data_IF_932424562410
#
_entry.id   IF_932424562410
#
_cell.length_a   1.000
_cell.length_b   1.000
_cell.length_c   1.000
_cell.angle_alpha   90.00
_cell.angle_beta   90.00
_cell.angle_gamma   90.00
#
_symmetry.space_group_name_H-M   'P 1'
#
loop_
_entity.id
_entity.type
_entity.pdbx_description
1 polymer ?
#
# COMPACT_ATOMS: atom_id res chain seq x y z
N UNK A 1 -11.08 42.24 -14.69
CA UNK A 1 -11.54 41.25 -15.52
C UNK A 1 -12.70 41.22 -14.12
N UNK A 2 -13.72 40.74 -14.97
CA UNK A 2 -15.01 40.49 -14.18
C UNK A 2 -15.34 39.39 -13.63
N UNK A 3 -14.84 38.72 -12.57
CA UNK A 3 -15.86 37.33 -11.76
C UNK A 3 -17.16 36.95 -12.34
N UNK A 4 -17.15 36.71 -13.31
CA UNK A 4 -19.12 35.91 -12.89
C UNK A 4 -18.89 34.55 -12.39
N UNK A 5 -19.05 35.02 -11.56
CA UNK A 5 -19.63 33.55 -10.09
C UNK A 5 -20.46 32.77 -10.37
N UNK A 6 -20.08 31.70 -10.46
CA UNK A 6 -20.63 30.15 -10.58
C UNK A 6 -22.12 29.81 -9.43
N UNK A 7 -23.02 31.43 -9.50
CA UNK A 7 -23.98 31.17 -8.59
C UNK A 7 -24.86 29.97 -9.05
N UNK A 8 -24.61 29.56 -10.24
CA UNK A 8 -25.87 28.41 -10.64
C UNK A 8 -25.43 26.61 -10.02
N UNK A 9 -23.67 26.62 -9.64
CA UNK A 9 -23.22 25.14 -9.17
C UNK A 9 -23.39 25.49 -7.42
N UNK A 10 -23.13 26.23 -6.67
CA UNK A 10 -23.53 26.45 -5.46
C UNK A 10 -25.10 26.38 -5.27
N UNK A 11 -26.39 26.45 -5.84
CA UNK A 11 -27.52 25.73 -5.88
C UNK A 11 -27.75 24.66 -6.02
N UNK A 12 -27.02 24.01 -6.58
CA UNK A 12 -27.48 22.82 -7.15
C UNK A 12 -26.36 21.66 -6.19
N UNK A 13 -25.42 22.23 -5.84
CA UNK A 13 -24.17 21.46 -4.31
C UNK A 13 -25.41 21.46 -3.72
N UNK A 14 -26.03 22.97 -3.26
CA UNK A 14 -26.77 23.14 -1.69
C UNK A 14 -28.39 21.86 -1.93
N UNK A 15 -28.76 21.75 -2.79
CA UNK A 15 -29.60 20.94 -3.17
C UNK A 15 -29.73 19.60 -3.13
N UNK A 16 -28.40 18.88 -3.44
CA UNK A 16 -27.73 17.44 -3.37
C UNK A 16 -27.19 17.16 -2.16
N UNK A 17 -27.00 18.32 -1.11
CA UNK A 17 -26.69 18.03 -0.10
C UNK A 17 -28.25 18.10 1.08
N UNK A 18 -28.95 18.90 0.43
CA UNK A 18 -30.84 18.34 1.14
C UNK A 18 -31.34 17.13 1.12
N UNK A 19 -31.08 16.85 -0.11
CA UNK A 19 -31.46 14.96 -0.56
C UNK A 19 -30.74 14.24 -0.15
N UNK A 20 -29.63 14.28 0.22
CA UNK A 20 -28.76 13.46 1.14
C UNK A 20 -29.29 13.43 2.29
N UNK A 21 -29.16 14.68 2.95
CA UNK A 21 -29.54 14.77 4.28
C UNK A 21 -31.08 13.94 4.80
N UNK A 22 -31.95 14.90 3.88
CA UNK A 22 -33.65 14.19 3.79
C UNK A 22 -33.75 12.55 3.71
N UNK A 23 -32.79 11.62 2.81
CA UNK A 23 -32.33 10.45 2.43
C UNK A 23 -31.71 9.52 4.21
N UNK A 24 -30.54 10.31 4.45
CA UNK A 24 -30.13 10.00 6.24
C UNK A 24 -31.31 9.96 7.00
N UNK A 25 -32.06 10.51 7.38
CA UNK A 25 -33.29 10.85 8.36
C UNK A 25 -34.28 9.92 7.83
N UNK A 26 -34.38 9.69 7.06
CA UNK A 26 -35.95 8.55 6.12
C UNK A 26 -35.35 7.31 6.36
N UNK A 27 -33.86 7.15 6.36
CA UNK A 27 -33.32 6.10 6.85
C UNK A 27 -33.51 5.59 8.29
N UNK A 28 -33.05 6.63 9.52
CA UNK A 28 -32.88 6.49 10.66
C UNK A 28 -34.28 6.73 11.07
N UNK A 29 -35.63 6.92 10.61
CA UNK A 29 -36.99 6.96 10.95
C UNK A 29 -37.38 5.86 10.46
N UNK A 30 -36.83 4.87 9.90
CA UNK A 30 -37.32 3.73 8.91
C UNK A 30 -36.48 2.53 9.69
N UNK A 31 -35.70 2.08 10.61
CA UNK A 31 -34.85 1.40 11.61
C UNK A 31 -35.93 1.46 12.88
N UNK A 32 -36.46 0.02 13.04
CA UNK A 32 -36.90 -0.15 14.39
C UNK A 32 -35.98 0.41 15.43
N UNK A 33 -36.48 1.26 16.27
CA UNK A 33 -35.97 0.76 17.78
C UNK A 33 -36.54 -0.17 18.55
N UNK A 34 -35.53 -1.39 18.21
CA UNK A 34 -35.83 -2.07 19.14
C UNK A 34 -35.53 -1.48 20.69
N UNK A 35 -36.09 -1.81 21.58
CA UNK A 35 -35.94 -1.51 23.12
C UNK A 35 -36.06 -2.41 23.77
N UNK A 36 -34.63 -3.10 22.87
CA UNK A 36 -33.97 -4.37 23.88
C UNK A 36 -33.69 -3.74 25.55
N UNK A 37 -34.31 -4.03 26.56
CA UNK A 37 -33.97 -3.97 27.88
C UNK A 37 -32.76 -4.41 28.33
N UNK A 38 -31.72 -3.15 28.80
CA UNK A 38 -30.44 -3.20 28.44
C UNK A 38 -30.18 -3.68 30.05
N UNK A 39 -30.34 -5.67 30.10
CA UNK A 39 -29.15 -6.42 31.39
C UNK A 39 -27.99 -5.49 31.58
N UNK A 40 -27.35 -5.56 32.33
CA UNK A 40 -25.87 -5.09 33.01
C UNK A 40 -25.09 -5.72 32.05
N UNK A 41 -24.14 -4.95 31.04
CA UNK A 41 -23.20 -5.24 30.40
C UNK A 41 -22.38 -6.57 30.96
N UNK A 42 -22.66 -7.84 30.80
CA UNK A 42 -21.95 -8.88 30.96
C UNK A 42 -20.28 -8.67 30.17
N UNK A 43 -19.62 -8.56 30.64
CA UNK A 43 -17.93 -8.33 30.45
C UNK A 43 -17.74 -9.62 29.52
N UNK A 44 -18.20 -9.33 27.80
CA UNK A 44 -17.29 -10.47 27.21
C UNK A 44 -16.31 -10.44 27.33
N UNK A 45 -16.08 -11.72 28.25
CA UNK A 45 -14.89 -13.06 28.16
C UNK A 45 -14.39 -12.61 26.69
N UNK A 46 -13.26 -12.19 26.30
CA UNK A 46 -12.92 -12.36 25.00
C UNK A 46 -12.17 -13.77 25.17
N UNK A 47 -12.67 -15.37 25.26
CA UNK A 47 -11.95 -16.49 25.22
C UNK A 47 -11.01 -16.09 24.38
N UNK A 48 -10.01 -16.69 24.86
CA UNK A 48 -9.00 -17.13 23.68
C UNK A 48 -9.85 -18.04 22.74
N UNK A 49 -10.34 -17.73 21.50
CA UNK A 49 -10.79 -18.74 20.67
C UNK A 49 -9.49 -19.30 19.93
N UNK A 50 -9.81 -21.02 20.25
CA UNK A 50 -8.23 -21.48 19.43
C UNK A 50 -8.70 -21.88 18.13
N UNK A 51 -7.08 -21.22 17.49
CA UNK A 51 -7.17 -21.53 16.12
C UNK A 51 -7.85 -22.70 15.36
N UNK A 52 -8.80 -22.85 14.96
CA UNK A 52 -9.12 -24.12 13.73
C UNK A 52 -8.36 -23.66 12.35
N UNK A 53 -7.52 -24.98 12.68
CA UNK A 53 -6.92 -25.59 11.32
C UNK A 53 -7.68 -26.73 10.45
N UNK A 54 -6.91 -26.30 8.84
CA UNK A 54 -7.58 -27.37 7.89
C UNK A 54 -6.83 -28.89 7.91
N UNK A 55 -7.03 -29.60 7.72
CA UNK A 55 -6.43 -31.10 7.29
C UNK A 55 -4.83 -30.86 7.20
N UNK A 56 -5.14 -29.48 5.86
CA UNK A 56 -3.49 -29.27 5.56
C UNK A 56 -2.62 -28.63 6.34
N UNK A 57 -3.14 -28.01 7.73
CA UNK A 57 -2.66 -27.42 8.64
C UNK A 57 -2.87 -25.99 8.69
N UNK A 58 -3.52 -25.43 8.01
CA UNK A 58 -3.12 -24.38 7.42
C UNK A 58 -4.71 -23.57 8.60
N UNK A 59 -4.79 -22.28 9.08
CA UNK A 59 -5.43 -21.90 10.25
C UNK A 59 -6.56 -21.03 9.28
N UNK A 60 -8.30 -21.58 9.50
CA UNK A 60 -9.18 -21.33 9.30
C UNK A 60 -10.02 -20.08 10.01
N UNK A 61 -10.59 -19.13 9.58
CA UNK A 61 -11.21 -18.30 10.03
C UNK A 61 -12.90 -18.66 10.34
N UNK A 62 -13.09 -19.19 9.26
CA UNK A 62 -14.90 -19.71 9.44
C UNK A 62 -15.07 -21.10 9.36
N UNK A 63 -16.52 -21.43 9.88
CA UNK A 63 -16.76 -22.91 9.58
C UNK A 63 -16.86 -23.17 8.36
N UNK A 64 -16.42 -22.93 6.94
CA UNK A 64 -16.77 -23.76 5.74
C UNK A 64 -14.76 -23.60 5.67
N UNK A 65 -14.48 -24.44 4.90
CA UNK A 65 -13.33 -24.81 4.29
C UNK A 65 -13.68 -24.32 3.19
N UNK A 66 -12.99 -23.14 2.56
CA UNK A 66 -12.95 -23.55 0.80
C UNK A 66 -11.33 -23.49 0.40
N UNK A 67 -10.47 -24.47 0.89
CA UNK A 67 -9.58 -24.59 0.26
C UNK A 67 -9.34 -25.58 -1.14
N UNK A 68 -10.68 -26.07 -1.31
CA UNK A 68 -10.54 -27.47 -2.20
C UNK A 68 -11.26 -26.58 -3.68
N UNK A 69 -12.06 -25.53 -3.52
CA UNK A 69 -12.94 -25.41 -4.38
C UNK A 69 -12.13 -23.92 -5.38
N UNK A 70 -10.81 -24.05 -5.74
CA UNK A 70 -10.02 -23.66 -6.78
C UNK A 70 -8.47 -24.39 -7.13
N UNK A 71 -8.11 -25.64 -6.30
CA UNK A 71 -6.88 -26.18 -6.50
C UNK A 71 -6.92 -26.78 -7.87
N UNK A 72 -7.72 -26.78 -9.07
CA UNK A 72 -7.25 -26.96 -10.48
C UNK A 72 -6.25 -26.49 -10.92
N UNK A 73 -4.80 -26.76 -10.67
CA UNK A 73 -3.15 -26.81 -10.74
C UNK A 73 -3.11 -26.68 -12.41
N UNK A 74 -3.40 -25.74 -13.32
CA UNK A 74 -2.97 -25.69 -14.37
C UNK A 74 -1.46 -25.82 -14.66
N UNK A 75 -1.14 -26.79 -15.57
CA UNK A 75 0.25 -27.16 -15.62
C UNK A 75 1.26 -25.49 -15.56
N UNK A 76 1.77 -25.41 -14.85
CA UNK A 76 2.71 -24.23 -14.52
C UNK A 76 3.48 -24.51 -16.22
N UNK A 77 3.13 -23.55 -16.82
CA UNK A 77 3.58 -23.53 -18.25
C UNK A 77 5.15 -22.97 -18.10
N UNK A 78 6.34 -24.02 -18.16
CA UNK A 78 7.34 -23.50 -17.88
C UNK A 78 7.95 -22.15 -18.99
N UNK A 79 6.61 -20.75 -19.03
CA UNK A 79 7.54 -19.72 -19.63
C UNK A 79 8.72 -19.53 -18.88
N UNK A 80 10.24 -19.29 -19.46
CA UNK A 80 11.13 -19.19 -19.30
C UNK A 80 11.32 -18.15 -17.98
N UNK A 81 12.36 -18.31 -17.30
CA UNK A 81 12.22 -17.58 -15.60
C UNK A 81 11.63 -15.73 -15.95
N UNK A 82 10.54 -15.94 -15.58
CA UNK A 82 10.38 -14.54 -15.59
C UNK A 82 10.50 -13.41 -15.38
N UNK A 83 11.84 -13.55 -14.32
CA UNK A 83 12.87 -12.42 -14.11
C UNK A 83 13.54 -11.95 -15.17
N UNK A 84 13.65 -10.99 -15.25
CA UNK A 84 14.35 -10.41 -16.57
C UNK A 84 16.34 -10.50 -16.22
N UNK A 85 16.49 -10.64 -14.76
CA UNK A 85 17.77 -10.69 -14.42
C UNK A 85 17.88 -12.02 -15.10
N UNK A 86 17.56 -13.03 -14.56
CA UNK A 86 17.91 -14.67 -14.74
C UNK A 86 17.73 -14.70 -16.11
N UNK A 87 16.81 -13.79 -17.07
CA UNK A 87 16.89 -13.92 -18.94
C UNK A 87 18.27 -13.47 -19.19
N UNK A 88 18.62 -12.03 -18.55
CA UNK A 88 19.49 -11.73 -19.27
C UNK A 88 21.12 -12.27 -18.99
N UNK A 89 21.30 -12.96 -17.28
CA UNK A 89 22.07 -14.21 -17.59
C UNK A 89 21.89 -15.44 -18.42
N UNK A 90 20.80 -15.93 -18.67
CA UNK A 90 20.75 -16.97 -19.45
C UNK A 90 21.13 -16.56 -20.95
N UNK A 91 20.78 -15.45 -21.53
CA UNK A 91 21.43 -15.04 -23.05
C UNK A 91 23.44 -14.86 -22.75
N UNK A 92 23.54 -13.85 -21.67
CA UNK A 92 25.14 -13.71 -21.38
C UNK A 92 25.68 -14.99 -21.69
N UNK A 93 24.81 -16.17 -20.94
CA UNK A 93 26.08 -17.49 -20.98
C UNK A 93 25.75 -18.34 -22.32
N UNK A 94 24.52 -18.11 -23.10
CA UNK A 94 24.21 -18.71 -24.58
C UNK A 94 25.26 -18.19 -25.82
N UNK A 95 25.42 -16.30 -25.83
CA UNK A 95 26.23 -15.83 -25.86
C UNK A 95 28.26 -16.38 -25.51
N UNK A 96 27.83 -16.63 -24.77
CA UNK A 96 29.67 -16.73 -24.11
C UNK A 96 29.87 -18.63 -25.03
N UNK A 97 28.45 -19.67 -24.34
CA UNK A 97 28.58 -20.96 -25.07
C UNK A 97 28.99 -20.70 -26.78
N UNK A 98 28.25 -19.52 -27.43
CA UNK A 98 28.76 -19.64 -28.91
C UNK A 98 30.03 -18.81 -29.36
N UNK A 99 30.59 -18.05 -28.57
CA UNK A 99 31.82 -17.61 -28.48
C UNK A 99 32.97 -18.50 -28.36
N UNK A 100 33.14 -19.00 -27.38
CA UNK A 100 33.56 -20.34 -26.91
C UNK A 100 33.77 -21.09 -28.01
N UNK A 101 32.65 -21.82 -28.74
CA UNK A 101 33.10 -22.54 -29.91
C UNK A 101 33.59 -21.93 -31.24
N UNK A 102 33.13 -20.79 -31.34
CA UNK A 102 33.98 -20.29 -32.55
C UNK A 102 35.38 -19.87 -32.16
N UNK A 103 35.64 -19.64 -31.24
CA UNK A 103 37.34 -19.90 -30.59
C UNK A 103 37.91 -20.94 -30.67
N UNK A 104 37.00 -22.13 -30.64
CA UNK A 104 37.43 -23.44 -30.51
C UNK A 104 37.95 -23.76 -32.35
N UNK A 105 37.33 -22.71 -32.89
CA UNK A 105 37.42 -23.46 -34.19
C UNK A 105 36.19 -24.02 -34.88
N UNK A 106 35.27 -24.38 -33.95
CA UNK A 106 33.98 -24.90 -34.48
C UNK A 106 33.10 -24.48 -35.10
N UNK A 107 33.37 -23.36 -36.39
CA UNK A 107 32.30 -22.42 -36.45
C UNK A 107 30.94 -22.97 -37.20
N UNK A 108 31.08 -24.60 -38.21
CA UNK A 108 29.69 -25.12 -38.83
C UNK A 108 28.74 -25.92 -37.39
N UNK A 109 29.36 -25.71 -35.86
CA UNK A 109 28.47 -26.36 -35.37
C UNK A 109 27.67 -25.05 -34.36
N UNK A 110 28.69 -24.16 -34.22
CA UNK A 110 28.23 -22.75 -33.64
C UNK A 110 26.89 -22.00 -35.01
N UNK A 111 27.07 -21.78 -36.14
CA UNK A 111 26.27 -21.89 -36.71
C UNK A 111 25.25 -22.66 -36.94
N UNK A 112 25.17 -24.04 -36.85
CA UNK A 112 23.47 -25.23 -36.76
C UNK A 112 22.94 -24.43 -35.09
N UNK A 113 23.43 -24.33 -34.53
CA UNK A 113 23.30 -24.53 -32.83
C UNK A 113 22.57 -22.73 -32.77
N UNK A 114 23.06 -21.29 -33.89
CA UNK A 114 22.40 -20.06 -34.16
C UNK A 114 20.78 -20.06 -34.94
N UNK A 115 21.10 -21.65 -35.96
CA UNK A 115 20.00 -21.51 -36.90
C UNK A 115 19.03 -22.43 -35.86
N UNK A 116 19.11 -23.50 -35.25
CA UNK A 116 18.28 -24.27 -34.31
C UNK A 116 18.04 -23.00 -33.14
N UNK A 117 18.23 -22.15 -32.44
CA UNK A 117 17.94 -21.48 -31.57
C UNK A 117 16.86 -20.11 -32.59
N UNK A 118 17.33 -19.61 -33.38
CA UNK A 118 16.59 -18.92 -34.00
C UNK A 118 14.79 -19.56 -34.55
N UNK A 119 15.17 -20.79 -35.15
CA UNK A 119 14.16 -21.34 -35.30
C UNK A 119 13.35 -22.03 -34.10
N UNK A 120 13.46 -22.26 -33.49
CA UNK A 120 13.02 -22.38 -31.76
C UNK A 120 11.96 -21.32 -31.63
N UNK A 121 12.64 -19.98 -31.55
CA UNK A 121 12.46 -18.54 -31.34
C UNK A 121 11.37 -18.36 -32.17
N UNK A 122 11.68 -18.45 -33.29
CA UNK A 122 10.16 -18.59 -34.65
C UNK A 122 8.92 -18.88 -34.06
N UNK A 123 9.13 -20.27 -33.81
CA UNK A 123 8.33 -21.40 -33.51
C UNK A 123 7.62 -20.88 -32.15
N UNK A 124 8.11 -20.41 -30.97
CA UNK A 124 7.49 -20.51 -30.13
C UNK A 124 6.46 -18.50 -30.17
N UNK A 125 7.45 -17.44 -31.24
CA UNK A 125 6.83 -16.64 -31.28
C UNK A 125 5.31 -16.78 -32.35
N UNK A 126 5.48 -17.84 -33.05
CA UNK A 126 4.31 -18.23 -34.02
C UNK A 126 2.80 -19.01 -32.64
N UNK A 127 3.67 -19.74 -31.80
CA UNK A 127 2.98 -20.59 -31.04
C UNK A 127 2.05 -19.56 -29.40
N UNK A 128 2.48 -18.02 -29.97
CA UNK A 128 2.40 -16.77 -29.28
C UNK A 128 2.53 -17.07 -27.63
N UNK A 129 4.14 -17.70 -27.90
CA UNK A 129 5.11 -17.15 -26.41
C UNK A 129 6.01 -15.91 -26.05
N UNK A 130 5.47 -15.15 -25.55
CA UNK A 130 6.32 -14.23 -25.25
C UNK A 130 8.18 -13.93 -25.32
N UNK A 131 8.48 -14.33 -26.35
CA UNK A 131 9.62 -14.45 -26.28
C UNK A 131 10.78 -13.15 -26.10
N UNK A 132 11.66 -13.31 -24.90
CA UNK A 132 12.19 -12.04 -24.34
C UNK A 132 14.10 -12.28 -24.84
N UNK A 133 13.98 -12.11 -25.90
CA UNK A 133 15.40 -12.51 -26.26
C UNK A 133 16.60 -11.15 -26.21
N UNK A 134 16.09 -10.05 -26.57
CA UNK A 134 16.75 -8.49 -26.33
C UNK A 134 17.52 -8.09 -24.96
N UNK A 135 18.89 -8.39 -25.00
CA UNK A 135 20.01 -7.76 -24.40
C UNK A 135 19.30 -6.55 -23.65
N UNK A 136 18.98 -5.17 -24.71
CA UNK A 136 18.89 -3.98 -24.00
C UNK A 136 17.16 -3.92 -23.20
N UNK A 137 16.81 -4.64 -23.95
CA UNK A 137 15.29 -4.48 -23.14
C UNK A 137 15.22 -4.67 -22.41
N UNK A 138 15.68 -5.61 -21.64
CA UNK A 138 16.15 -6.95 -20.49
C UNK A 138 16.77 -5.55 -19.63
N UNK A 139 17.62 -5.05 -20.07
CA UNK A 139 18.04 -4.00 -19.03
C UNK A 139 17.09 -2.96 -18.69
N UNK A 140 16.65 -2.57 -19.63
CA UNK A 140 16.11 -1.20 -19.59
C UNK A 140 14.63 -1.85 -18.90
N UNK A 141 14.08 -2.80 -18.79
CA UNK A 141 13.35 -3.67 -17.96
C UNK A 141 13.60 -3.43 -16.10
N UNK A 142 14.94 -4.16 -16.21
CA UNK A 142 15.45 -4.00 -14.74
C UNK A 142 15.61 -2.91 -14.30
N UNK A 143 15.93 -1.71 -15.03
CA UNK A 143 16.03 -0.27 -14.61
C UNK A 143 14.64 0.19 -14.32
N UNK A 144 13.86 0.03 -15.31
CA UNK A 144 12.55 0.82 -15.13
C UNK A 144 12.00 0.01 -13.00
N UNK A 145 12.07 -1.34 -13.19
CA UNK A 145 11.79 -2.05 -12.13
C UNK A 145 12.41 -1.25 -10.61
N UNK A 146 13.63 -1.39 -10.92
CA UNK A 146 14.46 -0.42 -10.13
C UNK A 146 13.88 0.96 -9.70
N UNK A 147 14.04 1.67 -10.99
CA UNK A 147 13.12 2.89 -10.39
C UNK A 147 11.80 2.97 -9.97
N UNK A 148 10.91 1.96 -10.34
CA UNK A 148 9.91 2.33 -9.48
C UNK A 148 9.76 1.80 -8.32
N UNK A 149 10.91 0.65 -7.45
CA UNK A 149 11.12 0.24 -6.70
C UNK A 149 11.54 1.90 -5.66
N UNK A 150 12.69 2.59 -6.61
CA UNK A 150 13.44 3.02 -5.20
C UNK A 150 12.07 4.59 -4.90
N UNK A 151 10.96 4.66 -6.24
CA UNK A 151 9.78 5.95 -6.24
C UNK A 151 9.07 5.18 -4.98
N UNK A 152 8.88 3.38 -4.31
CA UNK A 152 7.97 3.53 -3.80
C UNK A 152 8.64 3.74 -2.57
N UNK A 153 10.23 3.37 -2.78
CA UNK A 153 10.79 3.73 -1.22
C UNK A 153 10.56 5.23 -0.32
N UNK A 154 10.64 6.13 -1.62
CA UNK A 154 10.52 7.20 -1.23
C UNK A 154 9.43 7.55 -0.98
N UNK A 155 8.44 7.16 -1.69
CA UNK A 155 6.91 7.66 -0.62
C UNK A 155 6.58 7.21 0.10
N UNK A 156 7.12 5.79 0.97
CA UNK A 156 7.22 5.35 2.07
C UNK A 156 7.94 6.00 3.27
N UNK A 157 8.65 6.73 3.07
CA UNK A 157 9.64 7.83 3.50
C UNK A 157 8.87 9.12 4.03
N UNK A 158 8.52 9.14 3.14
CA UNK A 158 7.98 10.72 3.00
C UNK A 158 6.53 10.66 3.81
N UNK A 159 5.72 9.33 4.20
CA UNK A 159 5.07 9.12 4.67
C UNK A 159 4.97 8.80 6.12
N UNK A 160 6.48 8.22 6.32
CA UNK A 160 6.86 7.76 7.37
C UNK A 160 6.99 9.14 8.42
N UNK A 161 7.95 10.65 8.06
CA UNK A 161 8.68 11.28 8.18
C UNK A 161 7.30 12.79 8.33
N UNK A 162 6.64 12.35 7.99
CA UNK A 162 5.01 13.21 7.64
C UNK A 162 4.62 12.49 8.82
N UNK A 163 4.18 11.35 9.18
CA UNK A 163 3.59 10.93 10.37
C UNK A 163 3.85 10.93 11.47
N UNK A 164 5.65 11.13 11.51
CA UNK A 164 6.84 11.97 12.82
C UNK A 164 6.19 13.34 13.22
N UNK A 165 6.61 13.93 11.64
CA UNK A 165 6.13 15.33 12.20
C UNK A 165 4.76 15.80 12.55
N UNK A 166 3.71 14.92 12.29
CA UNK A 166 2.43 15.40 12.57
C UNK A 166 2.25 14.92 14.31
N UNK A 167 3.31 14.27 14.59
CA UNK A 167 3.02 13.37 15.80
C UNK A 167 4.04 14.68 16.87
N UNK A 168 5.00 14.85 16.63
CA UNK A 168 5.92 16.23 16.96
C UNK A 168 5.30 17.09 17.07
N UNK A 169 4.34 17.94 16.08
CA UNK A 169 3.76 19.14 16.33
C UNK A 169 2.72 18.99 17.19
N UNK A 170 1.72 17.79 17.44
CA UNK A 170 1.17 17.90 18.22
C UNK A 170 1.52 17.50 19.58
N UNK A 171 2.43 17.00 19.95
CA UNK A 171 2.81 17.00 21.20
C UNK A 171 3.43 18.59 21.56
N UNK A 172 4.20 19.57 20.61
CA UNK A 172 4.51 20.30 21.04
C UNK A 172 3.86 21.60 21.50
N UNK A 173 2.63 21.06 20.48
CA UNK A 173 1.27 22.38 20.66
C UNK A 173 0.75 21.90 22.31
N UNK A 174 0.84 20.58 22.73
CA UNK A 174 0.26 19.86 23.88
C UNK A 174 0.99 20.95 25.13
N UNK A 175 2.42 20.52 24.89
CA UNK A 175 3.72 20.92 26.24
C UNK A 175 3.61 22.90 26.24
N UNK A 176 3.27 23.54 24.78
CA UNK A 176 3.73 24.83 25.12
C UNK A 176 2.08 25.27 25.73
N UNK A 177 1.21 24.44 25.23
CA UNK A 177 -0.47 24.69 25.84
C UNK A 177 -0.22 24.41 27.56
N UNK A 178 0.09 23.27 28.16
CA UNK A 178 0.63 22.95 29.86
C UNK A 178 1.32 24.04 29.72
N UNK A 179 2.61 24.55 29.15
CA UNK A 179 3.35 25.25 30.09
C UNK A 179 2.71 26.75 29.83
N UNK A 180 1.69 27.17 29.03
CA UNK A 180 1.20 28.25 29.06
C UNK A 180 0.22 28.22 30.24
N UNK A 181 -0.98 27.29 30.54
CA UNK A 181 -1.88 26.95 31.77
C UNK A 181 -0.79 27.18 32.67
N UNK A 182 0.29 26.76 32.88
CA UNK A 182 1.08 27.04 34.19
C UNK A 182 1.88 28.10 34.46
N UNK A 183 1.53 28.60 33.63
CA UNK A 183 2.50 30.11 33.26
C UNK A 183 1.05 31.64 33.96
N UNK A 184 -0.01 30.91 33.14
CA UNK A 184 -1.09 31.71 33.62
C UNK A 184 -1.89 31.87 35.12
N UNK A 185 -1.62 30.32 35.63
CA UNK A 185 -2.06 30.46 36.53
C UNK A 185 -1.43 31.22 37.92
N UNK A 186 0.36 31.13 37.31
CA UNK A 186 1.51 32.17 38.42
C UNK A 186 1.17 33.63 38.14
N UNK A 187 0.80 33.95 36.80
CA UNK A 187 0.33 35.31 36.46
C UNK A 187 -1.26 35.59 37.14
N UNK A 188 -2.20 35.31 37.40
CA UNK A 188 -3.38 35.54 37.70
C UNK A 188 -3.48 35.08 39.36
N UNK A 189 -2.43 34.31 39.95
CA UNK A 189 -2.03 34.61 41.45
C UNK A 189 -1.45 35.61 41.64
N UNK A 190 -0.67 36.31 41.03
CA UNK A 190 0.21 37.77 41.02
C UNK A 190 -0.57 38.74 41.00
N UNK A 191 -1.84 38.59 39.97
CA UNK A 191 -2.52 40.01 40.00
C UNK A 191 -3.42 39.93 40.86
N UNK A 192 -4.07 38.81 41.42
CA UNK A 192 -4.95 38.68 42.46
C UNK A 192 -4.40 39.31 43.93
N UNK A 193 -2.51 38.89 44.15
CA UNK A 193 -2.36 39.42 45.30
C UNK A 193 -1.85 41.06 45.25
N UNK A 194 -1.52 41.65 44.02
CA UNK A 194 -1.34 42.76 44.18
C UNK A 194 -2.78 43.78 44.40
N UNK A 195 -3.87 42.72 43.48
CA UNK A 195 -5.23 43.59 43.88
C UNK A 195 -5.72 43.78 45.19
N UNK A 196 -5.31 42.87 46.12
CA UNK A 196 -5.09 42.82 47.56
C UNK A 196 -3.91 43.53 47.95
N UNK A 197 -3.39 44.46 47.64
CA UNK A 197 -2.16 45.97 48.17
C UNK A 197 -0.93 44.67 48.68
N UNK A 198 -0.98 43.46 48.60
CA UNK A 198 0.04 42.04 49.09
C UNK A 198 1.14 42.00 48.14
N UNK A 199 2.42 42.51 48.56
CA UNK A 199 4.11 42.16 47.50
C UNK A 199 4.27 40.70 47.69
N UNK A 200 4.18 40.12 47.18
CA UNK A 200 5.14 38.73 46.93
C UNK A 200 6.28 38.36 46.89
N UNK A 201 7.16 38.48 47.65
CA UNK A 201 8.98 38.55 47.43
C UNK A 201 8.89 37.27 46.69
N UNK A 202 9.67 36.89 45.84
CA UNK A 202 10.38 35.74 45.82
C UNK A 202 9.70 35.32 44.51
N UNK A 203 8.77 35.79 43.62
CA UNK A 203 8.12 35.45 42.29
C UNK A 203 8.11 36.57 41.35
#
# INVERSE_FOLDING_TARGET
MKEVKNKNLEGKLKSSIKEEDEFIQNIFDKMPLTSQKLEPEKKIIYSKIKPVFNAEGHMIFSKFDFSEIGTKKHPKKFLGSKDPKKRLEELKAKNQKLKELKAAGETKKAKQLEQKDSWRAILARAAGERVLDDPELLKKTIKHKENLKKHSAKKWEARTTKVQKDIETRQKKRQENILKRKKDKKTHKLKRASKKGRIIPGY
#
